data_IF_076597794014
#
_entry.id   IF_076597794014
#
_cell.length_a   1.000
_cell.length_b   1.000
_cell.length_c   1.000
_cell.angle_alpha   90.00
_cell.angle_beta   90.00
_cell.angle_gamma   90.00
#
_symmetry.space_group_name_H-M   'P 1'
#
loop_
_entity.id
_entity.type
_entity.pdbx_description
1 polymer ?
#
# COMPACT_ATOMS: atom_id res chain seq x y z
N UNK A 1 0.58 -4.70 -12.31
CA UNK A 1 1.34 -3.77 -10.81
C UNK A 1 1.04 -2.52 -10.96
N UNK A 2 0.71 -2.14 -10.51
CA UNK A 2 0.75 -0.30 -9.57
C UNK A 2 1.30 0.33 -8.58
N UNK A 3 1.81 1.37 -8.28
CA UNK A 3 2.17 2.24 -7.31
C UNK A 3 1.74 3.87 -7.31
N UNK A 4 0.60 4.30 -7.68
CA UNK A 4 0.27 5.13 -7.92
C UNK A 4 1.27 6.23 -7.50
N UNK A 5 1.76 6.40 -6.30
CA UNK A 5 2.18 7.22 -5.85
C UNK A 5 3.55 6.63 -5.47
N UNK A 6 4.97 7.11 -5.48
CA UNK A 6 5.98 6.75 -4.46
C UNK A 6 6.92 7.89 -4.25
N UNK A 7 7.39 8.20 -2.85
CA UNK A 7 7.88 9.64 -2.30
C UNK A 7 9.08 8.96 -1.71
N UNK A 8 9.78 9.59 -1.55
CA UNK A 8 11.29 9.76 -1.17
C UNK A 8 12.35 9.20 -2.07
N UNK A 9 11.85 9.00 -3.92
CA UNK A 9 12.64 8.74 -4.90
C UNK A 9 13.54 9.17 -5.48
N UNK A 10 14.90 8.96 -5.25
CA UNK A 10 16.10 10.18 -5.23
C UNK A 10 16.11 10.22 -6.65
N UNK A 11 15.87 9.35 -8.04
CA UNK A 11 15.80 9.82 -9.11
C UNK A 11 14.01 9.54 -9.61
N UNK A 12 13.73 10.60 -9.93
CA UNK A 12 12.40 10.45 -10.51
C UNK A 12 12.38 9.92 -11.76
N UNK A 13 13.29 10.17 -12.95
CA UNK A 13 13.25 9.09 -14.20
C UNK A 13 13.39 7.95 -13.83
N UNK A 14 13.55 7.18 -13.26
CA UNK A 14 13.79 5.69 -12.58
C UNK A 14 12.07 5.43 -11.71
N UNK A 15 12.41 3.99 -11.45
CA UNK A 15 11.35 3.46 -10.69
C UNK A 15 12.19 3.97 -8.88
N UNK A 16 11.12 4.15 -7.92
CA UNK A 16 11.06 4.09 -6.93
C UNK A 16 11.66 2.36 -6.63
N UNK A 17 11.93 2.41 -5.18
CA UNK A 17 12.52 1.17 -4.33
C UNK A 17 10.97 0.00 -4.65
N UNK A 18 10.00 0.59 -4.02
CA UNK A 18 8.68 -0.25 -4.34
C UNK A 18 8.59 -0.72 -5.70
N UNK A 19 8.10 0.26 -6.46
CA UNK A 19 7.88 0.08 -7.64
C UNK A 19 9.00 -0.61 -8.62
N UNK A 20 10.00 -0.48 -8.50
CA UNK A 20 10.86 -1.46 -8.71
C UNK A 20 10.74 -3.24 -8.55
N UNK A 21 10.55 -3.30 -7.08
CA UNK A 21 10.70 -4.27 -6.54
C UNK A 21 8.97 -4.85 -6.80
N UNK A 22 8.12 -4.45 -7.46
CA UNK A 22 6.40 -4.65 -7.43
C UNK A 22 6.71 -5.14 -9.12
N UNK A 23 7.68 -4.27 -9.99
CA UNK A 23 7.34 -4.79 -11.46
C UNK A 23 8.27 -5.84 -11.48
N UNK A 24 9.25 -6.13 -10.98
CA UNK A 24 10.20 -7.62 -10.72
C UNK A 24 9.56 -8.43 -10.30
N UNK A 25 8.72 -8.84 -9.12
CA UNK A 25 8.30 -9.31 -8.55
C UNK A 25 7.04 -10.07 -9.33
N UNK A 26 6.27 -9.40 -10.03
CA UNK A 26 5.29 -9.55 -11.13
C UNK A 26 5.72 -9.43 -12.29
N UNK A 27 7.00 -9.71 -12.80
CA UNK A 27 7.76 -9.85 -14.11
C UNK A 27 6.52 -9.18 -14.95
N UNK A 28 6.36 -7.62 -14.58
CA UNK A 28 5.55 -7.03 -15.62
C UNK A 28 6.13 -6.09 -16.31
N UNK A 29 5.99 -6.15 -17.67
CA UNK A 29 5.78 -5.42 -19.23
C UNK A 29 5.25 -4.00 -19.10
N UNK A 30 4.95 -3.15 -18.50
CA UNK A 30 4.35 -1.85 -18.18
C UNK A 30 5.47 -1.34 -18.51
N UNK A 31 5.35 -0.03 -18.92
CA UNK A 31 6.07 0.78 -18.88
C UNK A 31 6.82 1.70 -17.56
N UNK A 32 7.89 2.26 -17.19
CA UNK A 32 7.66 2.98 -15.78
C UNK A 32 6.80 3.87 -15.08
N UNK A 33 5.84 4.47 -16.04
CA UNK A 33 5.00 5.79 -16.04
C UNK A 33 3.88 4.82 -15.86
N UNK A 34 3.35 3.86 -16.58
CA UNK A 34 2.44 2.78 -16.03
C UNK A 34 2.29 2.57 -14.86
N UNK A 35 3.38 1.81 -14.38
CA UNK A 35 3.94 1.73 -12.65
C UNK A 35 3.65 2.43 -11.63
N UNK A 36 4.03 3.60 -11.92
CA UNK A 36 4.88 4.49 -10.91
C UNK A 36 4.52 6.00 -11.74
N UNK A 37 3.49 6.28 -11.75
CA UNK A 37 2.97 7.71 -12.44
C UNK A 37 3.68 8.91 -12.08
N UNK A 38 3.45 8.77 -10.36
CA UNK A 38 4.28 10.11 -9.75
C UNK A 38 5.44 9.43 -8.68
N UNK A 39 6.38 9.84 -9.29
CA UNK A 39 7.68 9.62 -8.32
C UNK A 39 8.60 11.04 -8.01
N UNK A 40 8.23 10.61 -6.27
CA UNK A 40 8.43 12.41 -5.62
C UNK A 40 9.94 11.98 -5.19
N UNK A 41 10.34 13.47 -5.17
CA UNK A 41 11.66 12.95 -4.20
C UNK A 41 11.73 13.47 -2.74
N UNK A 42 10.66 14.36 -2.03
CA UNK A 42 10.40 14.15 -0.73
C UNK A 42 9.65 12.88 -0.22
N UNK A 43 10.31 12.79 1.15
CA UNK A 43 9.84 11.40 1.27
C UNK A 43 8.64 12.01 2.42
N UNK A 44 7.88 12.33 1.85
CA UNK A 44 6.60 12.83 2.33
C UNK A 44 5.36 12.01 1.99
N UNK A 45 3.78 12.74 2.18
CA UNK A 45 2.51 12.31 2.67
C UNK A 45 2.77 12.71 0.38
N UNK A 46 2.50 11.70 -0.27
CA UNK A 46 2.14 12.10 -1.58
C UNK A 46 1.75 13.51 -2.31
N UNK A 47 0.56 13.90 -1.84
CA UNK A 47 0.25 15.55 -1.97
C UNK A 47 1.29 16.61 -1.31
N UNK A 48 1.78 16.25 -0.42
CA UNK A 48 2.78 17.03 0.86
C UNK A 48 3.91 17.10 -0.23
N UNK A 49 4.55 15.97 -0.81
CA UNK A 49 5.87 16.22 -1.43
C UNK A 49 5.51 16.75 -2.88
N UNK A 50 4.13 16.65 -3.65
CA UNK A 50 4.40 16.97 -4.87
C UNK A 50 3.76 18.34 -4.70
N UNK A 51 2.86 19.08 -3.79
CA UNK A 51 3.15 20.40 -3.53
C UNK A 51 5.02 21.17 -3.42
N UNK A 52 5.57 20.55 -2.48
CA UNK A 52 6.86 21.24 -2.56
C UNK A 52 7.46 21.04 -3.42
N UNK A 53 7.44 20.08 -4.32
CA UNK A 53 7.75 19.85 -5.87
C UNK A 53 7.38 20.28 -7.09
N UNK A 54 6.20 21.07 -6.58
CA UNK A 54 5.32 22.27 -7.25
C UNK A 54 4.54 21.17 -8.17
N UNK A 55 4.48 20.03 -8.08
CA UNK A 55 3.80 18.40 -8.98
C UNK A 55 2.25 18.82 -8.59
N UNK A 56 1.46 18.99 -9.85
CA UNK A 56 0.46 18.23 -9.45
C UNK A 56 -0.56 16.74 -9.55
N UNK A 57 -0.71 16.12 -8.52
CA UNK A 57 -1.25 14.85 -8.93
C UNK A 57 -2.43 14.98 -8.91
N UNK A 58 -2.65 14.62 -10.62
CA UNK A 58 -4.17 13.99 -11.06
C UNK A 58 -4.74 13.32 -11.30
N UNK A 59 -5.88 13.34 -9.69
CA UNK A 59 -6.44 12.43 -9.41
C UNK A 59 -7.46 11.46 -10.26
N UNK A 60 -7.60 12.37 -11.41
CA UNK A 60 -9.35 11.51 -12.42
C UNK A 60 -8.15 10.78 -13.83
N UNK A 61 -7.01 10.94 -13.82
CA UNK A 61 -5.98 10.28 -14.60
C UNK A 61 -5.22 9.52 -14.38
N UNK A 62 -5.07 9.31 -12.87
CA UNK A 62 -4.11 8.48 -11.93
C UNK A 62 -5.49 7.24 -11.88
N UNK A 63 -6.88 7.51 -12.21
CA UNK A 63 -7.77 6.67 -11.53
C UNK A 63 -7.95 5.68 -12.43
N UNK A 64 -7.94 7.06 -13.87
CA UNK A 64 -8.25 6.34 -14.95
C UNK A 64 -7.02 5.12 -15.44
N UNK A 65 -6.20 5.78 -15.03
CA UNK A 65 -4.93 4.47 -15.62
C UNK A 65 -4.78 3.66 -14.90
N UNK A 66 -5.13 3.56 -13.51
CA UNK A 66 -5.42 2.41 -12.48
C UNK A 66 -6.61 1.38 -13.48
N UNK A 67 -7.47 2.08 -13.72
CA UNK A 67 -8.88 1.00 -14.13
C UNK A 67 -8.81 0.55 -15.72
N UNK A 68 -7.73 1.24 -16.78
CA UNK A 68 -6.95 0.56 -18.22
C UNK A 68 -6.01 -0.61 -17.58
N UNK A 69 -5.17 -0.40 -16.58
CA UNK A 69 -4.56 -1.45 -16.14
C UNK A 69 -4.87 -3.10 -15.59
N UNK A 70 -6.09 -2.68 -14.52
CA UNK A 70 -6.88 -3.74 -13.92
C UNK A 70 -8.02 -4.13 -15.54
N UNK A 71 -8.58 -3.47 -16.31
CA UNK A 71 -9.07 -4.18 -17.22
C UNK A 71 -8.70 -5.15 -18.10
N UNK A 72 -7.11 -4.55 -18.46
CA UNK A 72 -6.32 -5.35 -19.02
C UNK A 72 -5.19 -6.36 -18.38
N UNK A 73 -5.95 -6.68 -17.45
CA UNK A 73 -4.88 -8.19 -16.78
C UNK A 73 -5.63 -9.07 -16.05
N UNK A 74 -5.22 -10.26 -16.01
CA UNK A 74 -6.30 -11.04 -15.33
C UNK A 74 -6.15 -10.80 -13.51
N UNK A 75 -5.16 -10.39 -13.23
CA UNK A 75 -5.11 -9.79 -11.25
C UNK A 75 -4.02 -8.87 -11.84
N UNK A 76 -4.37 -7.84 -10.60
CA UNK A 76 -3.47 -6.60 -10.46
C UNK A 76 -3.79 -6.45 -9.42
N UNK A 77 -2.46 -5.93 -8.66
CA UNK A 77 -1.93 -5.40 -7.26
C UNK A 77 -1.41 -3.83 -7.58
N UNK A 78 -2.38 -3.31 -6.17
CA UNK A 78 -2.07 -1.33 -6.67
C UNK A 78 -2.04 -1.14 -5.43
N UNK A 79 -0.63 -1.18 -5.11
CA UNK A 79 -0.09 -1.25 -3.39
C UNK A 79 -0.09 0.70 -3.33
N UNK A 80 -0.94 0.94 -2.50
CA UNK A 80 -0.83 2.73 -1.82
C UNK A 80 0.55 3.09 -1.35
N UNK A 81 0.34 4.31 -1.15
CA UNK A 81 1.41 5.18 -0.81
C UNK A 81 1.57 5.43 0.85
N UNK A 82 1.82 4.97 1.41
CA UNK A 82 2.07 4.60 3.01
C UNK A 82 0.55 3.82 3.29
N UNK A 83 -0.17 4.38 4.99
CA UNK A 83 -1.26 3.74 5.21
C UNK A 83 -2.74 4.61 4.41
N UNK A 84 -3.48 4.24 4.95
CA UNK A 84 -5.16 4.03 3.84
C UNK A 84 -5.65 5.48 3.91
N UNK A 85 -5.11 6.22 5.28
CA UNK A 85 -5.85 7.77 5.42
C UNK A 85 -4.64 9.13 4.93
N UNK A 86 -3.75 7.94 3.88
CA UNK A 86 -2.68 9.13 3.68
C UNK A 86 -3.03 9.93 2.36
N UNK A 87 -2.70 11.26 2.77
CA UNK A 87 -3.13 12.21 1.56
C UNK A 87 -2.62 12.13 0.30
N UNK A 88 -3.20 11.51 -1.00
CA UNK A 88 -3.10 11.29 -2.10
C UNK A 88 -3.02 12.74 -3.19
N UNK A 89 -3.73 13.62 -3.14
CA UNK A 89 -4.04 14.30 -4.18
C UNK A 89 -5.42 15.06 -3.78
N UNK A 90 -4.48 16.74 -3.41
CA UNK A 90 -5.82 17.75 -3.06
C UNK A 90 -6.74 17.36 -1.93
N UNK A 91 -8.01 17.13 -1.58
CA UNK A 91 -8.53 16.38 -0.70
C UNK A 91 -8.76 15.13 -0.64
N UNK A 92 -8.58 14.14 -1.50
CA UNK A 92 -8.58 12.77 -1.57
C UNK A 92 -7.54 12.00 -1.11
N UNK A 93 -7.63 11.08 -0.15
CA UNK A 93 -7.09 10.12 0.10
C UNK A 93 -6.92 8.78 -0.36
N UNK A 94 -5.58 8.07 0.34
CA UNK A 94 -5.33 7.23 -0.31
C UNK A 94 -6.74 5.81 -0.36
N UNK A 95 -7.24 5.93 0.74
CA UNK A 95 -8.94 5.39 0.86
C UNK A 95 -9.75 5.59 0.00
N UNK A 96 -9.98 7.16 -0.34
CA UNK A 96 -10.99 7.03 -1.71
C UNK A 96 -10.35 7.26 -3.07
N UNK A 97 -9.07 6.53 -3.31
CA UNK A 97 -8.61 5.97 -4.54
C UNK A 97 -9.05 4.58 -4.66
N UNK A 98 -8.81 3.89 -3.18
CA UNK A 98 -9.07 2.46 -3.44
C UNK A 98 -10.68 1.94 -3.41
N UNK A 99 -11.39 3.04 -2.74
CA UNK A 99 -12.78 3.46 -2.87
C UNK A 99 -13.32 3.65 -3.91
N UNK A 100 -12.78 4.44 -4.67
CA UNK A 100 -13.75 4.46 -6.52
C UNK A 100 -13.15 3.36 -7.34
N UNK A 101 -11.89 2.39 -6.86
CA UNK A 101 -11.41 1.05 -7.79
C UNK A 101 -12.39 0.14 -7.15
N UNK A 102 -12.88 0.10 -6.07
CA UNK A 102 -14.16 -1.14 -5.77
C UNK A 102 -13.16 -2.64 -5.49
N UNK A 103 -11.83 -2.63 -5.55
CA UNK A 103 -10.71 -3.86 -5.50
C UNK A 103 -10.77 -3.84 -4.27
N UNK A 104 -10.82 -5.57 -3.34
CA UNK A 104 -10.62 -5.94 -2.37
C UNK A 104 -9.44 -5.58 -1.67
N UNK A 105 -9.04 -4.84 -0.16
CA UNK A 105 -8.20 -4.17 0.16
C UNK A 105 -7.69 -5.45 0.80
N UNK A 106 -6.63 -5.51 0.80
CA UNK A 106 -5.41 -6.65 1.65
C UNK A 106 -4.51 -5.78 2.82
N UNK A 107 -4.59 -5.87 3.90
CA UNK A 107 -4.11 -4.91 4.71
C UNK A 107 -2.86 -5.90 5.29
N UNK A 108 -1.43 -5.14 4.82
CA UNK A 108 0.26 -5.47 5.12
C UNK A 108 0.52 -4.74 6.63
N UNK A 109 0.73 -6.02 7.51
CA UNK A 109 0.91 -5.45 8.84
C UNK A 109 1.97 -5.90 9.21
N UNK A 110 2.71 -4.96 10.17
CA UNK A 110 4.25 -5.12 11.03
C UNK A 110 3.74 -6.03 12.27
N UNK A 111 4.35 -6.69 12.27
CA UNK A 111 3.77 -7.38 14.13
C UNK A 111 4.44 -7.31 15.20
N UNK A 112 5.32 -5.84 15.33
CA UNK A 112 5.76 -5.23 16.52
C UNK A 112 4.98 -4.65 17.46
N UNK A 113 5.33 -3.79 18.29
CA UNK A 113 4.33 -3.71 19.20
C UNK A 113 3.51 -2.55 18.95
N UNK A 114 2.05 -2.05 18.75
CA UNK A 114 1.11 -1.29 18.33
C UNK A 114 0.64 -1.76 17.19
N UNK A 115 1.09 -2.93 16.30
CA UNK A 115 0.28 -3.58 15.46
C UNK A 115 -1.62 -3.77 15.91
N UNK A 116 -1.94 -4.24 17.11
CA UNK A 116 -2.89 -4.37 17.52
C UNK A 116 -3.66 -3.02 16.96
N UNK A 117 -3.58 -2.13 17.75
CA UNK A 117 -4.17 -0.53 17.67
C UNK A 117 -3.99 -0.43 15.75
N UNK A 118 -3.02 -0.36 15.05
CA UNK A 118 -2.80 0.08 13.86
C UNK A 118 -3.36 -0.63 13.04
N UNK A 119 -3.56 -2.18 13.07
CA UNK A 119 -4.71 -3.11 12.04
C UNK A 119 -5.65 -2.67 12.25
N UNK A 120 -6.06 -2.78 13.77
CA UNK A 120 -7.98 -2.49 14.24
C UNK A 120 -8.27 -0.56 13.34
N UNK A 121 -7.60 0.12 13.70
CA UNK A 121 -7.71 1.50 13.08
C UNK A 121 -8.20 1.37 11.38
N UNK A 122 -7.44 0.68 10.75
CA UNK A 122 -6.91 0.34 9.58
C UNK A 122 -8.17 -0.09 8.93
N UNK A 123 -8.65 -1.57 9.43
CA UNK A 123 -10.06 -1.78 9.45
C UNK A 123 -10.66 -1.42 9.63
N UNK A 124 -11.28 -0.50 10.64
CA UNK A 124 -12.23 0.22 11.33
C UNK A 124 -12.89 1.10 10.11
N UNK A 125 -11.22 2.32 9.60
CA UNK A 125 -11.37 3.36 8.51
C UNK A 125 -11.84 2.70 7.20
N UNK A 126 -11.29 1.16 6.71
CA UNK A 126 -11.82 0.54 5.35
C UNK A 126 -13.15 0.16 5.83
N UNK A 127 -14.02 0.01 6.85
CA UNK A 127 -15.21 -0.53 6.90
C UNK A 127 -16.32 0.90 6.72
N UNK A 128 -15.29 1.70 7.58
CA UNK A 128 -16.40 2.79 7.68
C UNK A 128 -16.64 3.72 6.37
N UNK A 129 -15.56 3.69 5.41
CA UNK A 129 -15.14 3.71 3.93
C UNK A 129 -15.94 3.23 2.99
N UNK A 130 -16.80 1.88 3.67
CA UNK A 130 -16.98 0.68 2.42
C UNK A 130 -16.38 0.23 1.70
N UNK A 131 -14.97 -0.19 2.15
CA UNK A 131 -14.43 -0.91 1.35
C UNK A 131 -14.21 -2.37 1.48
N UNK A 132 -14.27 -2.96 0.63
CA UNK A 132 -14.26 -4.33 0.68
C UNK A 132 -12.82 -4.81 1.73
N UNK A 133 -13.32 -5.96 2.28
CA UNK A 133 -11.65 -6.14 2.89
C UNK A 133 -11.41 -7.59 2.82
N UNK A 134 -10.19 -8.12 1.32
CA UNK A 134 -9.99 -9.47 1.31
C UNK A 134 -9.46 -10.50 2.73
N UNK A 135 -8.83 -9.32 3.83
CA UNK A 135 -8.10 -9.90 5.02
C UNK A 135 -6.90 -8.74 5.27
N UNK A 136 -6.21 -9.80 6.17
CA UNK A 136 -4.85 -8.96 6.66
C UNK A 136 -3.60 -10.07 6.94
N UNK A 137 -2.46 -9.69 6.89
CA UNK A 137 -1.56 -10.64 6.92
C UNK A 137 -0.72 -9.42 8.07
N UNK A 138 0.43 -10.23 8.69
CA UNK A 138 1.45 -10.33 9.54
C UNK A 138 2.34 -10.02 8.45
N UNK A 139 3.33 -9.38 8.45
CA UNK A 139 4.48 -9.56 7.31
C UNK A 139 6.20 -9.00 7.98
N UNK A 140 7.09 -9.74 7.94
CA UNK A 140 8.29 -9.64 8.56
C UNK A 140 8.24 -9.84 9.92
N UNK A 141 7.69 -11.02 10.63
CA UNK A 141 7.69 -11.40 11.73
C UNK A 141 9.23 -12.11 11.96
N UNK A 142 9.87 -11.53 12.89
CA UNK A 142 11.51 -11.69 13.21
C UNK A 142 11.46 -13.20 13.86
N UNK A 143 12.50 -13.87 13.67
CA UNK A 143 13.05 -15.18 14.15
C UNK A 143 12.74 -15.10 15.62
N UNK A 144 13.55 -14.20 16.63
CA UNK A 144 13.43 -13.65 17.06
C UNK A 144 12.67 -12.90 17.58
N UNK A 145 11.26 -13.59 18.61
CA UNK A 145 10.17 -12.83 18.51
C UNK A 145 10.20 -12.05 20.29
N UNK A 146 9.61 -10.92 20.51
CA UNK A 146 9.15 -10.01 21.68
C UNK A 146 7.49 -11.18 21.92
N UNK A 147 7.10 -10.89 23.16
CA UNK A 147 6.06 -11.15 22.96
C UNK A 147 4.69 -10.50 23.17
N UNK A 148 5.28 -9.52 22.18
CA UNK A 148 3.97 -8.41 21.64
C UNK A 148 3.77 -9.35 20.06
N UNK A 149 5.28 -9.60 19.72
CA UNK A 149 5.02 -10.28 18.03
C UNK A 149 4.73 -11.94 18.32
N UNK A 150 5.21 -12.74 19.56
CA UNK A 150 4.11 -13.92 19.47
C UNK A 150 2.46 -13.46 19.25
N UNK A 151 2.28 -12.82 20.57
CA UNK A 151 0.53 -12.73 21.01
C UNK A 151 0.04 -11.49 20.09
N UNK A 152 0.55 -11.42 18.94
CA UNK A 152 0.20 -10.41 17.51
C UNK A 152 -1.06 -11.11 16.89
N UNK A 153 -0.94 -11.95 16.22
CA UNK A 153 -1.50 -12.86 15.68
C UNK A 153 -2.63 -13.63 16.10
N UNK A 154 -2.65 -14.22 17.53
CA UNK A 154 -3.90 -14.31 18.39
C UNK A 154 -4.77 -13.09 19.17
N UNK A 155 -4.04 -12.76 19.09
CA UNK A 155 -4.70 -10.77 19.69
C UNK A 155 -5.40 -10.08 18.38
N UNK A 156 -4.85 -10.16 17.65
CA UNK A 156 -5.82 -9.90 16.47
C UNK A 156 -7.50 -10.47 15.96
N UNK A 157 -7.00 -11.97 15.84
CA UNK A 157 -7.83 -12.68 15.69
C UNK A 157 -9.21 -12.68 16.50
N UNK A 158 -9.14 -12.36 17.69
CA UNK A 158 -9.74 -12.38 18.52
C UNK A 158 -10.92 -11.20 18.71
N UNK A 159 -9.82 -10.08 18.05
CA UNK A 159 -10.99 -9.11 18.29
C UNK A 159 -11.52 -8.31 16.92
N UNK A 160 -11.30 -8.87 15.94
CA UNK A 160 -11.53 -8.54 14.63
C UNK A 160 -12.17 -10.08 13.74
N UNK A 161 -13.60 -9.86 12.78
CA UNK A 161 -13.99 -10.97 12.18
C UNK A 161 -13.20 -10.81 10.93
N UNK A 162 -12.46 -10.27 10.26
CA UNK A 162 -11.60 -10.14 9.03
C UNK A 162 -10.20 -11.23 9.38
N UNK A 163 -10.21 -11.66 8.24
CA UNK A 163 -9.59 -12.97 7.91
C UNK A 163 -8.01 -12.53 7.98
N UNK A 164 -6.85 -13.33 8.99
CA UNK A 164 -5.86 -13.43 8.94
C UNK A 164 -5.16 -14.11 7.89
N UNK A 165 -4.83 -13.56 6.67
CA UNK A 165 -4.64 -14.77 5.96
C UNK A 165 -2.81 -15.19 5.71
N UNK A 166 -2.06 -15.00 6.21
CA UNK A 166 -0.52 -14.93 6.57
C UNK A 166 -0.20 -14.40 8.13
N UNK A 167 1.02 -14.79 8.24
CA UNK A 167 1.89 -15.05 8.76
C UNK A 167 3.26 -14.99 8.59
N UNK A 168 3.83 -13.69 7.29
CA UNK A 168 4.93 -14.03 6.97
C UNK A 168 6.25 -13.72 8.00
N UNK A 169 7.38 -14.54 8.07
CA UNK A 169 8.84 -14.41 8.35
C UNK A 169 9.56 -13.19 7.89
N UNK A 170 10.66 -12.51 8.36
CA UNK A 170 11.38 -11.70 8.46
C UNK A 170 12.41 -12.79 7.29
N UNK A 171 12.43 -12.24 5.59
CA UNK A 171 13.30 -13.09 5.11
C UNK A 171 14.87 -12.15 5.27
N UNK A 172 15.85 -11.98 5.44
CA UNK A 172 17.19 -11.47 5.70
C UNK A 172 17.28 -11.42 3.72
N UNK A 173 16.77 -9.78 3.62
CA UNK A 173 17.28 -10.10 1.73
C UNK A 173 18.34 -10.25 1.45
N UNK A 174 18.82 -10.56 0.70
CA UNK A 174 20.28 -10.71 -0.39
C UNK A 174 19.87 -9.34 -0.73
N UNK A 175 21.12 -8.52 -0.38
CA UNK A 175 21.65 -6.55 -0.58
C UNK A 175 21.68 -6.93 -1.99
#
# INVERSE_FOLDING_TARGET
VMKPAESGVANPTALGQDAALLKWAANSRLSNDEIAPYRLKAALAPSVAAAEEKIRIDYNRLLQQAREIIDSHEFTIIEGAGGLMVPLSGGFLMADFAAALKLPLLVVCRPALGTVNHTLLTLFAARTMGLPIAGYMLNRMPKQKTLAEEKAAHTLATLTTDELLAVLPDVEGDE
#
